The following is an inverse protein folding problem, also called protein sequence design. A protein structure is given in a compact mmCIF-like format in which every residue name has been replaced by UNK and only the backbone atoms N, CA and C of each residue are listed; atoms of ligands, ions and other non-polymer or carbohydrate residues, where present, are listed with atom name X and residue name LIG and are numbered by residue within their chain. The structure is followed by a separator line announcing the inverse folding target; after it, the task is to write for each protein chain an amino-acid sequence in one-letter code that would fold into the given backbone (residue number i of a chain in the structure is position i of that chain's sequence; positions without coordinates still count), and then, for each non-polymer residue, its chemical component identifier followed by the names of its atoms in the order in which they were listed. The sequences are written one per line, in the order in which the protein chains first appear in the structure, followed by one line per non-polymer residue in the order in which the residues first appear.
data_IF_018799264487
#
_entry.id   IF_018799264487
#
_cell.length_a   1.000
_cell.length_b   1.000
_cell.length_c   1.000
_cell.angle_alpha   90.00
_cell.angle_beta   90.00
_cell.angle_gamma   90.00
#
_symmetry.space_group_name_H-M   'P 1'
#
loop_
_entity.id
_entity.type
_entity.pdbx_description
1 polymer ?
#
# COMPACT_ATOMS: atom_id res chain seq x y z
N UNK A 1 46.30 -2.82 -24.70
CA UNK A 1 45.71 -3.04 -23.30
C UNK A 1 44.29 -1.97 -23.46
N UNK A 2 43.34 -2.72 -23.59
CA UNK A 2 41.86 -1.95 -24.17
C UNK A 2 41.41 -1.74 -22.46
N UNK A 3 41.30 -0.54 -22.15
CA UNK A 3 40.32 -0.20 -21.11
C UNK A 3 38.80 0.19 -21.53
N UNK A 4 38.34 -0.96 -21.63
CA UNK A 4 36.69 -1.15 -21.01
C UNK A 4 36.52 0.10 -19.93
N UNK A 5 35.58 1.08 -20.69
CA UNK A 5 34.90 2.78 -20.17
C UNK A 5 33.20 1.58 -19.75
N UNK A 6 33.38 1.06 -18.33
CA UNK A 6 32.66 0.58 -18.20
C UNK A 6 31.45 1.82 -17.86
N UNK A 7 30.51 1.69 -18.54
CA UNK A 7 28.93 2.75 -18.78
C UNK A 7 28.37 2.54 -17.57
N UNK A 8 28.70 3.55 -16.80
CA UNK A 8 27.51 3.52 -14.99
C UNK A 8 26.73 3.77 -15.31
N UNK A 9 25.35 2.92 -15.63
CA UNK A 9 23.97 3.47 -16.07
C UNK A 9 23.59 4.01 -14.42
N UNK A 10 22.97 4.73 -14.70
CA UNK A 10 22.82 5.54 -13.21
C UNK A 10 21.33 4.75 -13.02
N UNK A 11 21.36 3.96 -11.45
CA UNK A 11 20.50 2.93 -10.94
C UNK A 11 19.27 3.79 -11.37
N UNK A 12 17.67 3.17 -11.65
CA UNK A 12 16.62 4.10 -11.58
C UNK A 12 16.20 4.38 -10.05
N UNK A 13 15.39 5.68 -9.46
CA UNK A 13 15.00 5.59 -8.58
C UNK A 13 14.09 4.84 -8.40
N UNK A 14 13.94 4.42 -6.83
CA UNK A 14 13.16 3.61 -6.10
C UNK A 14 11.76 3.91 -6.29
N UNK A 15 10.80 3.33 -6.37
CA UNK A 15 9.50 4.09 -6.84
C UNK A 15 8.77 3.62 -5.52
N UNK A 16 7.89 4.27 -5.09
CA UNK A 16 7.18 4.61 -3.80
C UNK A 16 5.55 4.14 -3.37
N UNK A 17 5.61 2.92 -3.18
CA UNK A 17 4.37 2.34 -2.83
C UNK A 17 3.83 2.96 -1.47
N UNK A 18 2.25 3.42 -2.01
CA UNK A 18 1.49 3.37 -0.42
C UNK A 18 0.63 3.32 -0.47
N UNK A 19 0.11 1.80 0.86
CA UNK A 19 -0.87 0.97 1.11
C UNK A 19 -2.15 0.89 1.46
N UNK A 20 -3.16 0.94 1.32
CA UNK A 20 -4.31 1.49 2.43
C UNK A 20 -5.09 -0.35 2.80
N UNK A 21 -4.90 -0.10 4.26
CA UNK A 21 -5.18 -1.26 4.75
C UNK A 21 -6.48 -0.65 5.79
N UNK A 22 -7.36 -1.99 5.93
CA UNK A 22 -8.13 -1.89 7.38
C UNK A 22 -8.66 -2.94 8.23
N UNK A 23 -7.64 -3.96 8.13
CA UNK A 23 -7.47 -5.58 8.81
C UNK A 23 -6.20 -5.81 8.92
N UNK A 24 -6.10 -7.08 9.00
CA UNK A 24 -5.31 -8.57 9.45
C UNK A 24 -3.90 -8.01 8.44
N UNK A 25 -3.66 -7.15 7.45
CA UNK A 25 -2.45 -7.00 6.35
C UNK A 25 -1.77 -8.26 5.40
N UNK A 26 -2.62 -9.45 5.72
CA UNK A 26 -2.08 -10.35 5.03
C UNK A 26 -1.66 -9.71 3.46
N UNK A 27 -2.65 -9.15 2.83
CA UNK A 27 -1.83 -8.75 1.85
C UNK A 27 -1.28 -8.01 0.94
N UNK A 28 -0.82 -6.85 2.97
CA UNK A 28 0.45 -6.00 2.91
C UNK A 28 1.83 -6.83 3.26
N UNK A 29 1.29 -7.85 4.15
CA UNK A 29 2.58 -8.88 4.26
C UNK A 29 3.37 -9.13 2.83
N UNK A 30 2.49 -9.84 1.86
CA UNK A 30 2.80 -10.44 0.40
C UNK A 30 3.65 -9.34 0.00
N UNK A 31 3.10 -7.78 -0.06
CA UNK A 31 4.05 -6.62 -0.70
C UNK A 31 5.48 -6.19 -0.21
N UNK A 32 5.85 -6.35 1.21
CA UNK A 32 6.69 -6.35 2.11
C UNK A 32 7.18 -7.23 1.60
N UNK A 33 7.36 -8.51 1.56
CA UNK A 33 8.03 -9.72 1.36
C UNK A 33 8.59 -9.58 -0.21
N UNK A 34 7.93 -9.22 -1.19
CA UNK A 34 7.98 -8.87 -2.14
C UNK A 34 9.03 -8.20 -2.94
N UNK A 35 9.10 -7.16 -2.07
CA UNK A 35 9.56 -5.79 -2.66
C UNK A 35 11.19 -5.95 -1.61
N UNK A 36 11.60 -7.35 -1.27
CA UNK A 36 12.84 -7.45 -0.85
C UNK A 36 13.75 -8.51 -1.80
N UNK A 37 12.56 -9.17 -2.95
CA UNK A 37 13.00 -9.50 -3.97
C UNK A 37 12.79 -9.02 -5.52
N UNK A 38 13.54 -10.09 -6.48
CA UNK A 38 13.26 -9.63 -7.73
C UNK A 38 11.74 -9.51 -8.36
N UNK A 39 11.11 -9.76 -7.64
CA UNK A 39 9.52 -9.56 -7.96
C UNK A 39 8.87 -8.57 -8.22
N UNK A 40 9.30 -7.56 -7.30
CA UNK A 40 9.01 -6.21 -7.18
C UNK A 40 10.05 -5.18 -7.27
N UNK A 41 10.92 -5.17 -8.46
CA UNK A 41 12.05 -4.62 -8.17
C UNK A 41 11.92 -3.01 -8.21
N UNK A 42 12.92 -2.28 -8.18
CA UNK A 42 13.30 -0.62 -7.53
C UNK A 42 11.85 -0.62 -6.98
N UNK A 43 11.00 -1.11 -6.08
CA UNK A 43 9.86 -0.58 -5.35
C UNK A 43 10.39 -1.08 -3.98
N UNK A 44 9.66 0.21 -3.14
CA UNK A 44 9.79 0.37 -1.56
C UNK A 44 7.87 1.05 -1.44
N UNK A 45 7.79 -0.34 0.07
CA UNK A 45 6.53 0.39 0.65
C UNK A 45 6.95 1.64 1.71
N UNK A 46 6.41 2.93 1.42
CA UNK A 46 6.89 3.75 1.84
C UNK A 46 6.02 4.39 2.91
N UNK A 47 5.04 4.23 3.07
CA UNK A 47 3.81 4.60 3.97
C UNK A 47 2.62 3.34 3.85
N UNK A 48 1.81 3.33 4.96
CA UNK A 48 0.51 2.80 5.52
C UNK A 48 0.01 3.10 6.23
N UNK A 49 -1.48 3.45 5.18
CA UNK A 49 -2.51 4.57 5.75
C UNK A 49 -3.49 3.12 6.13
N UNK A 50 -4.40 3.19 7.52
CA UNK A 50 -5.58 2.53 7.73
C UNK A 50 -6.62 3.14 8.18
N UNK A 51 -7.24 2.47 7.69
CA UNK A 51 -9.06 3.45 8.88
C UNK A 51 -9.09 2.90 9.43
N UNK A 52 -8.67 2.08 10.46
CA UNK A 52 -9.17 1.61 11.64
C UNK A 52 -7.27 1.47 12.94
N UNK A 53 -7.89 1.72 13.99
CA UNK A 53 -6.79 1.58 14.51
C UNK A 53 -6.16 0.40 14.87
N UNK A 54 -6.96 -0.58 14.99
CA UNK A 54 -6.43 -1.80 15.47
C UNK A 54 -6.25 -2.68 14.18
N UNK A 55 -5.95 -2.29 13.38
CA UNK A 55 -5.45 -3.02 11.90
C UNK A 55 -4.35 -4.08 12.30
N UNK A 56 -4.02 -5.02 12.17
CA UNK A 56 -2.71 -5.49 12.24
C UNK A 56 -1.66 -5.38 11.45
N UNK A 57 -2.35 -5.10 10.13
CA UNK A 57 -0.88 -4.55 9.17
C UNK A 57 -0.22 -3.11 9.51
N UNK A 58 -1.07 -2.58 10.63
CA UNK A 58 -0.35 -1.14 11.41
C UNK A 58 1.16 -1.89 11.49
N UNK A 59 0.99 -3.11 13.12
CA UNK A 59 2.35 -3.82 13.09
C UNK A 59 3.21 -3.74 12.45
N UNK A 60 2.79 -4.58 11.17
CA UNK A 60 3.81 -5.28 10.38
C UNK A 60 4.35 -4.13 9.52
N UNK A 61 3.96 -2.86 9.22
CA UNK A 61 4.48 -1.61 8.49
C UNK A 61 5.47 -1.86 9.95
N UNK A 62 5.58 -1.24 11.04
CA UNK A 62 6.09 -0.59 11.96
C UNK A 62 7.19 -1.45 12.64
N UNK A 63 7.38 -2.87 12.69
CA UNK A 63 8.06 -3.80 13.17
C UNK A 63 9.08 -4.33 11.51
N UNK A 64 8.90 -3.94 10.33
CA UNK A 64 9.48 -4.02 9.47
C UNK A 64 10.46 -3.12 9.82
N UNK A 65 11.63 -3.92 8.76
CA UNK A 65 13.42 -3.38 8.99
C UNK A 65 13.70 -2.49 8.01
N UNK A 66 13.29 -0.74 7.31
CA UNK A 66 13.62 0.37 8.16
C UNK A 66 12.05 0.10 8.87
N UNK A 67 11.66 0.97 10.11
CA UNK A 67 10.28 0.91 10.27
C UNK A 67 9.53 1.67 9.08
N UNK A 68 8.45 0.88 8.43
CA UNK A 68 7.59 1.92 7.43
C UNK A 68 6.54 2.78 8.51
N UNK A 69 6.67 4.18 7.70
CA UNK A 69 5.67 5.28 8.44
C UNK A 69 3.97 4.63 8.37
N UNK A 70 3.46 5.26 9.19
CA UNK A 70 1.85 4.73 9.39
C UNK A 70 1.09 5.98 9.77
N UNK A 71 0.02 5.70 9.48
CA UNK A 71 -0.88 6.77 10.68
C UNK A 71 -2.80 6.22 9.74
N UNK A 72 -3.40 6.51 11.13
CA UNK A 72 -4.78 5.88 11.10
C UNK A 72 -5.95 6.96 10.65
N UNK A 73 -6.75 6.86 9.66
CA UNK A 73 -7.55 7.98 9.59
C UNK A 73 -8.88 7.12 9.02
N UNK A 74 -9.49 7.16 10.95
CA UNK A 74 -11.14 6.31 11.32
C UNK A 74 -12.10 7.36 10.89
N UNK A 75 -12.95 6.90 10.16
CA UNK A 75 -14.14 7.99 9.66
C UNK A 75 -14.87 8.01 10.60
N UNK A 76 -15.12 7.47 11.56
CA UNK A 76 -15.69 7.80 12.82
C UNK A 76 -15.17 9.26 13.24
N UNK A 77 -14.18 8.68 14.06
CA UNK A 77 -13.19 10.10 14.85
C UNK A 77 -12.76 10.72 13.99
N UNK A 78 -12.96 10.84 12.68
CA UNK A 78 -12.51 12.06 11.90
C UNK A 78 -14.04 13.01 12.29
N UNK A 79 -15.12 12.26 11.66
CA UNK A 79 -16.50 12.50 11.57
C UNK A 79 -16.90 13.33 13.05
N UNK A 80 -16.40 12.67 14.32
CA UNK A 80 -16.17 13.11 15.73
C UNK A 80 -15.74 14.58 16.15
N UNK A 81 -14.60 14.53 15.39
CA UNK A 81 -13.56 15.57 15.41
C UNK A 81 -13.78 16.44 14.71
N UNK A 82 -14.41 16.26 13.44
CA UNK A 82 -14.73 17.90 12.82
C UNK A 82 -16.60 17.71 12.51
N UNK A 83 -17.18 18.34 13.47
CA UNK A 83 -18.19 18.06 13.56
C UNK A 83 -18.88 19.11 11.92
N UNK A 84 -19.96 18.56 11.03
CA UNK A 84 -20.54 19.38 9.94
C UNK A 84 -19.87 18.47 8.64
N UNK A 85 -18.76 17.92 9.24
CA UNK A 85 -18.08 17.30 8.08
C UNK A 85 -18.72 16.19 7.18
N UNK A 86 -18.94 16.49 5.80
CA UNK A 86 -19.55 14.55 5.36
C UNK A 86 -18.50 13.58 5.24
N UNK A 87 -19.01 12.53 4.43
CA UNK A 87 -18.15 11.42 3.84
C UNK A 87 -17.03 11.81 2.47
N UNK A 88 -17.29 12.84 1.74
CA UNK A 88 -16.58 13.66 0.72
C UNK A 88 -15.07 14.24 1.68
N UNK A 89 -15.08 14.79 2.53
CA UNK A 89 -14.53 15.35 3.49
C UNK A 89 -13.41 14.33 4.27
N UNK A 90 -13.96 13.37 4.49
CA UNK A 90 -12.99 12.57 5.33
C UNK A 90 -11.93 11.72 3.76
N UNK A 91 -12.68 11.26 2.66
CA UNK A 91 -12.10 11.18 1.81
C UNK A 91 -10.99 11.81 1.22
N UNK A 92 -11.29 13.12 1.27
CA UNK A 92 -10.50 13.97 0.88
C UNK A 92 -8.92 14.16 1.90
N UNK A 93 -9.73 14.06 2.87
CA UNK A 93 -8.49 13.82 4.23
C UNK A 93 -7.89 12.87 3.94
N UNK A 94 -8.42 11.49 3.45
CA UNK A 94 -8.05 10.08 3.19
C UNK A 94 -6.35 10.69 1.84
N UNK A 95 -6.85 11.30 0.81
CA UNK A 95 -6.18 11.72 -0.55
C UNK A 95 -5.10 12.74 0.38
N UNK A 96 -5.52 13.84 1.04
CA UNK A 96 -3.96 14.50 1.69
C UNK A 96 -3.23 13.65 2.09
N UNK A 97 -3.26 12.67 3.19
CA UNK A 97 -2.57 11.75 3.59
C UNK A 97 -1.90 10.96 2.51
N UNK A 98 -2.58 10.55 2.16
CA UNK A 98 -1.57 9.79 0.61
C UNK A 98 -0.79 10.20 -0.26
N UNK A 99 -1.50 11.72 -0.44
CA UNK A 99 -0.25 12.80 -1.30
C UNK A 99 0.78 13.40 -0.70
N UNK A 100 0.25 13.37 1.02
CA UNK A 100 1.68 13.59 1.67
C UNK A 100 2.98 12.54 1.43
N UNK A 101 2.37 11.18 1.39
CA UNK A 101 3.40 10.46 1.74
C UNK A 101 4.43 10.05 0.23
N UNK A 102 3.81 11.36 -0.80
CA UNK A 102 4.22 11.43 -2.13
C UNK A 102 4.48 9.87 -2.89
N UNK A 103 2.96 8.86 -3.40
CA UNK A 103 3.39 7.98 -3.85
C UNK A 103 3.82 8.20 -5.30
N UNK A 104 4.17 6.84 -5.91
CA UNK A 104 4.39 6.34 -7.54
C UNK A 104 2.75 5.97 -7.66
N UNK A 105 2.74 5.29 -6.89
CA UNK A 105 1.46 4.22 -6.96
C UNK A 105 0.82 4.09 -5.30
N UNK A 106 -0.70 3.65 -5.42
CA UNK A 106 -1.57 3.47 -4.31
C UNK A 106 -2.25 1.81 -4.55
N UNK A 107 -1.85 1.31 -3.28
CA UNK A 107 -2.45 0.19 -3.82
C UNK A 107 -3.21 -0.22 -2.50
N UNK A 108 -4.34 -0.39 -2.65
CA UNK A 108 -5.49 -0.96 -1.55
C UNK A 108 -5.62 -2.76 -1.54
N UNK A 109 -4.67 -2.69 -0.22
CA UNK A 109 -5.08 -4.23 0.13
C UNK A 109 -5.77 -4.21 1.59
N UNK A 110 -7.25 -4.61 1.07
CA UNK A 110 -8.24 -4.70 2.06
C UNK A 110 -8.40 -3.73 3.13
N UNK A 111 -8.71 -2.36 2.02
CA UNK A 111 -9.62 -1.26 2.31
C UNK A 111 -11.36 -1.20 2.28
N UNK A 112 -11.61 -1.20 3.38
CA UNK A 112 -13.22 -1.87 3.51
C UNK A 112 -14.03 -0.24 2.93
N UNK A 113 -13.68 0.51 2.81
CA UNK A 113 -14.32 2.13 2.66
C UNK A 113 -14.82 2.47 0.59
N UNK A 114 -15.47 2.12 0.34
CA UNK A 114 -15.92 2.84 -0.82
C UNK A 114 -15.40 4.28 -1.13
N UNK A 115 -14.27 4.89 -2.00
CA UNK A 115 -13.45 6.53 -1.93
C UNK A 115 -14.19 7.12 -2.55
N UNK A 116 -14.62 8.09 -2.89
CA UNK A 116 -15.66 9.00 -3.38
C UNK A 116 -14.92 9.76 -3.96
N UNK A 117 -15.59 10.41 -5.45
CA UNK A 117 -14.65 11.25 -6.22
C UNK A 117 -13.84 12.53 -6.39
N UNK A 118 -14.09 12.90 -4.97
CA UNK A 118 -13.53 13.66 -4.00
C UNK A 118 -11.79 13.20 -3.87
N UNK A 119 -12.06 11.58 -3.38
CA UNK A 119 -10.66 11.05 -3.41
C UNK A 119 -9.95 11.02 -5.13
N UNK A 120 -10.54 10.64 -5.75
CA UNK A 120 -9.99 10.07 -6.83
C UNK A 120 -9.44 11.60 -8.10
N UNK A 121 -10.59 12.88 -7.39
CA UNK A 121 -10.34 14.10 -8.28
C UNK A 121 -8.62 14.60 -7.61
N UNK A 122 -8.62 14.35 -6.34
CA UNK A 122 -7.32 14.97 -5.73
C UNK A 122 -6.31 13.72 -5.92
N UNK A 123 -5.78 12.83 -6.23
CA UNK A 123 -5.53 11.71 -7.22
C UNK A 123 -4.70 11.79 -8.20
N UNK A 124 -6.28 12.40 -9.01
CA UNK A 124 -5.57 12.62 -10.72
C UNK A 124 -5.16 13.52 -10.62
N UNK A 125 -4.85 15.28 -9.28
CA UNK A 125 -4.57 16.32 -9.66
C UNK A 125 -5.65 17.25 -10.03
N UNK A 126 -6.84 17.09 -10.04
CA UNK A 126 -8.03 17.98 -10.65
C UNK A 126 -8.37 18.43 -9.51
N UNK A 127 -7.99 18.42 -7.97
CA UNK A 127 -8.60 19.19 -6.93
C UNK A 127 -7.00 18.78 -5.92
N UNK A 128 -7.01 20.42 -5.28
CA UNK A 128 -6.38 20.53 -3.96
C UNK A 128 -7.34 19.51 -3.12
N UNK A 129 -6.26 19.10 -2.36
CA UNK A 129 -6.43 18.12 -1.30
C UNK A 129 -6.66 19.47 -0.36
N UNK A 130 -7.68 19.34 1.20
CA UNK A 130 -7.93 19.90 2.61
C UNK A 130 -6.13 20.58 2.58
N UNK A 131 -6.03 21.52 3.41
CA UNK A 131 -4.91 22.16 3.93
C UNK A 131 -4.54 20.46 5.34
N UNK A 132 -3.29 20.28 5.44
CA UNK A 132 -2.85 20.23 6.32
C UNK A 132 -3.13 20.71 7.70
N UNK A 133 -3.90 19.99 9.02
CA UNK A 133 -3.73 20.35 10.05
C UNK A 133 -2.60 21.39 11.04
N UNK A 134 -2.99 22.60 11.16
CA UNK A 134 -1.90 23.45 11.86
C UNK A 134 -1.19 22.05 12.79
N UNK A 135 0.39 22.68 12.78
CA UNK A 135 1.22 21.91 13.41
C UNK A 135 0.20 21.89 15.04
N UNK A 136 0.22 21.49 16.08
CA UNK A 136 -0.26 21.59 17.48
C UNK A 136 0.73 22.50 18.24
N UNK A 137 0.74 23.39 19.01
CA UNK A 137 2.08 24.12 19.53
C UNK A 137 3.31 23.22 20.12
N UNK A 138 4.27 23.24 20.19
CA UNK A 138 5.32 22.28 20.62
C UNK A 138 4.76 22.35 22.26
N UNK A 139 4.45 20.88 22.91
CA UNK A 139 4.28 21.21 24.00
C UNK A 139 5.29 21.67 25.14
N UNK A 140 4.57 22.77 26.42
CA UNK A 140 5.54 23.64 26.66
C UNK A 140 6.84 23.24 27.74
N UNK A 141 6.63 21.43 27.44
CA UNK A 141 7.83 21.06 28.17
C UNK A 141 9.01 20.36 27.72
N UNK A 142 8.80 20.83 26.19
CA UNK A 142 9.94 20.43 25.34
C UNK A 142 11.31 20.92 25.35
N UNK A 143 11.98 21.38 26.70
CA UNK A 143 13.36 22.14 26.42
C UNK A 143 14.06 20.59 26.18
N UNK A 144 15.51 21.26 25.45
CA UNK A 144 16.22 20.58 25.03
C UNK A 144 17.12 20.41 26.37
N UNK A 145 17.17 19.37 26.90
CA UNK A 145 17.98 19.24 27.94
C UNK A 145 19.65 19.27 27.54
N UNK A 146 20.43 20.39 27.87
CA UNK A 146 22.03 19.88 27.55
C UNK A 146 22.68 18.68 27.87
N UNK A 147 23.66 18.68 27.01
CA UNK A 147 24.95 17.78 27.39
C UNK A 147 24.73 16.13 28.51
N UNK A 148 24.84 15.59 27.50
CA UNK A 148 25.87 14.11 27.53
C UNK A 148 27.23 14.00 27.41
N UNK A 149 28.26 14.09 28.00
CA UNK A 149 29.21 13.92 27.12
C UNK A 149 29.45 12.70 26.65
N UNK A 150 30.06 12.69 25.52
CA UNK A 150 31.11 11.78 24.83
C UNK A 150 32.48 10.94 25.49
N UNK A 151 31.82 9.68 25.88
CA UNK A 151 33.40 8.60 26.42
C UNK A 151 34.27 8.52 24.92
N UNK A 152 35.47 8.96 25.27
CA UNK A 152 36.44 8.60 24.85
C UNK A 152 36.86 6.94 24.00
N UNK A 153 37.31 6.86 22.82
CA UNK A 153 37.36 5.84 22.14
C UNK A 153 39.13 5.63 22.54
N UNK A 154 39.03 4.44 23.02
CA UNK A 154 40.46 3.70 22.95
C UNK A 154 40.43 2.21 22.45
N UNK A 155 40.79 1.66 21.16
CA UNK A 155 40.53 0.62 20.69
C UNK A 155 41.58 -0.38 20.40
N UNK A 156 41.93 -1.72 19.96
CA UNK A 156 41.28 -2.46 18.79
C UNK A 156 41.24 -3.93 19.22
N UNK A 157 41.35 -4.86 18.27
CA UNK A 157 40.84 -6.23 18.31
C UNK A 157 40.36 -7.52 18.41
N UNK A 158 39.45 -7.86 17.53
CA UNK A 158 39.82 -9.05 17.05
C UNK A 158 38.37 -9.12 16.03
N UNK A 159 39.21 -9.85 14.95
CA UNK A 159 38.50 -10.16 13.41
C UNK A 159 37.40 -11.12 13.10
N UNK A 160 36.20 -10.90 13.31
CA UNK A 160 35.30 -11.52 12.45
C UNK A 160 34.17 -10.30 11.43
N UNK A 161 34.07 -10.60 10.15
CA UNK A 161 33.67 -10.02 8.86
C UNK A 161 31.97 -9.80 9.29
N UNK A 162 31.34 -9.02 10.86
CA UNK A 162 30.44 -8.76 10.56
C UNK A 162 30.22 -7.97 9.25
N UNK A 163 29.46 -8.73 8.34
CA UNK A 163 28.81 -8.12 6.86
C UNK A 163 28.00 -6.90 7.79
N UNK A 164 28.28 -5.86 7.70
CA UNK A 164 27.66 -4.66 7.59
C UNK A 164 25.84 -4.48 7.09
N UNK A 165 25.58 -5.02 7.76
CA UNK A 165 23.88 -4.67 7.17
C UNK A 165 23.46 -3.22 7.19
N UNK A 166 24.11 -2.20 6.37
CA UNK A 166 24.42 -1.05 6.04
C UNK A 166 22.56 -0.74 6.32
N UNK A 167 21.80 -0.17 7.29
CA UNK A 167 19.92 0.08 7.87
C UNK A 167 20.12 0.69 6.30
N UNK A 168 19.06 -0.27 5.20
CA UNK A 168 18.85 0.25 4.44
C UNK A 168 17.35 1.77 4.84
N UNK A 169 17.54 2.53 4.41
CA UNK A 169 16.41 3.82 4.53
C UNK A 169 15.77 3.99 3.78
N UNK A 170 14.61 4.28 4.11
CA UNK A 170 13.02 4.41 2.98
C UNK A 170 14.01 5.19 2.16
N UNK A 171 13.71 5.25 0.19
CA UNK A 171 13.99 6.32 -0.61
C UNK A 171 13.59 7.79 0.23
N UNK A 172 13.87 8.47 -0.88
CA UNK A 172 13.70 9.97 -0.12
C UNK A 172 12.21 9.90 -1.15
N UNK A 173 11.52 10.91 -0.59
CA UNK A 173 10.71 11.23 -1.69
C UNK A 173 10.92 12.09 -3.20
N UNK A 174 10.14 11.83 -4.10
CA UNK A 174 10.17 12.86 -5.00
C UNK A 174 9.91 14.27 -4.97
N UNK A 175 11.04 15.09 -5.65
CA UNK A 175 11.31 16.41 -5.87
C UNK A 175 9.83 16.91 -6.30
N UNK A 176 8.94 16.59 -7.31
CA UNK A 176 7.95 16.91 -7.66
C UNK A 176 7.05 15.36 -7.70
N UNK A 177 5.54 15.68 -7.34
CA UNK A 177 4.68 14.83 -7.65
C UNK A 177 4.23 14.64 -9.38
N UNK A 178 3.63 13.17 -9.76
CA UNK A 178 3.37 13.42 -11.30
C UNK A 178 2.19 12.68 -10.72
N UNK A 179 1.36 13.34 -11.43
CA UNK A 179 -0.54 12.81 -11.79
C UNK A 179 -0.77 12.15 -13.62
N UNK A 180 -1.54 11.33 -13.44
CA UNK A 180 -2.85 10.68 -12.27
C UNK A 180 -1.97 9.99 -11.64
N UNK A 181 -1.69 9.61 -10.38
CA UNK A 181 -1.13 8.54 -9.40
C UNK A 181 -2.18 7.39 -9.44
N UNK A 182 -1.37 6.23 -10.40
CA UNK A 182 -2.17 5.07 -10.40
C UNK A 182 -2.92 4.56 -9.44
N UNK A 183 -3.97 4.09 -8.77
CA UNK A 183 -4.17 3.18 -7.82
C UNK A 183 -5.12 2.03 -8.45
N UNK A 184 -4.56 0.98 -7.67
CA UNK A 184 -5.14 -0.18 -7.74
C UNK A 184 -5.15 -0.85 -6.86
N UNK A 185 -6.87 -1.51 -6.25
CA UNK A 185 -7.20 -2.65 -5.53
C UNK A 185 -7.37 -3.93 -6.32
N UNK A 186 -7.15 -4.84 -5.01
CA UNK A 186 -7.64 -6.14 -4.79
C UNK A 186 -8.93 -6.14 -4.40
N UNK A 187 -9.58 -7.08 -5.27
CA UNK A 187 -11.06 -7.82 -4.80
C UNK A 187 -11.20 -9.54 -5.28
N UNK A 188 -11.97 -9.97 -4.09
CA UNK A 188 -11.83 -11.56 -4.23
C UNK A 188 -13.13 -11.89 -4.86
N UNK A 189 -12.82 -11.76 -6.20
CA UNK A 189 -13.79 -12.21 -7.25
C UNK A 189 -13.62 -11.94 -8.47
N UNK A 190 -14.53 -12.89 -9.71
CA UNK A 190 -14.01 -12.58 -11.09
C UNK A 190 -14.44 -10.69 -11.21
N UNK A 191 -14.48 -10.62 -12.41
CA UNK A 191 -14.77 -8.99 -12.94
C UNK A 191 -16.35 -9.31 -13.21
N UNK A 192 -16.82 -8.45 -12.87
CA UNK A 192 -18.61 -8.47 -12.88
C UNK A 192 -19.21 -9.10 -11.94
N UNK A 193 -18.44 -9.75 -11.20
CA UNK A 193 -19.03 -11.07 -9.97
C UNK A 193 -18.54 -10.47 -8.87
N UNK A 194 -19.89 -10.38 -7.76
CA UNK A 194 -19.67 -10.23 -6.44
C UNK A 194 -19.18 -9.18 -5.84
N UNK A 195 -19.45 -7.65 -7.02
CA UNK A 195 -19.23 -6.25 -6.39
C UNK A 195 -19.49 -5.84 -4.63
N UNK A 196 -18.08 -5.67 -4.04
CA UNK A 196 -18.36 -4.85 -2.71
C UNK A 196 -18.86 -5.77 -1.96
N UNK A 197 -18.80 -5.80 -0.55
CA UNK A 197 -18.48 -6.22 0.63
C UNK A 197 -18.78 -7.87 0.43
N UNK A 198 -18.26 -8.48 1.41
CA UNK A 198 -18.36 -10.02 1.74
C UNK A 198 -18.42 -10.70 0.53
N UNK A 199 -17.76 -10.69 -0.72
CA UNK A 199 -17.53 -10.99 -2.08
C UNK A 199 -17.72 -13.06 -1.97
N UNK A 200 -16.62 -13.73 -1.18
CA UNK A 200 -16.33 -14.50 -1.09
C UNK A 200 -17.28 -15.41 -0.43
N UNK A 201 -18.41 -14.92 0.57
CA UNK A 201 -19.33 -15.64 1.56
C UNK A 201 -20.84 -15.85 0.13
N UNK A 202 -20.81 -14.67 -0.44
CA UNK A 202 -21.80 -14.72 -1.46
C UNK A 202 -21.01 -15.76 -2.63
N UNK A 203 -19.60 -15.94 -3.24
CA UNK A 203 -19.43 -16.79 -4.02
C UNK A 203 -20.36 -17.88 -3.46
N UNK A 204 -19.70 -18.63 -2.50
CA UNK A 204 -20.24 -19.51 -1.81
C UNK A 204 -21.39 -20.17 -1.73
N UNK A 205 -22.30 -18.87 -1.59
CA UNK A 205 -23.55 -19.33 -1.30
C UNK A 205 -24.33 -19.18 -2.50
N UNK A 206 -23.93 -18.76 -3.68
CA UNK A 206 -24.56 -18.83 -5.09
C UNK A 206 -23.77 -20.27 -5.90
N UNK A 207 -22.67 -20.82 -5.10
CA UNK A 207 -22.17 -22.48 -5.45
C UNK A 207 -23.15 -23.40 -5.12
N UNK A 208 -23.29 -22.89 -3.42
CA UNK A 208 -24.02 -24.31 -2.75
C UNK A 208 -25.31 -23.85 -3.27
N UNK A 209 -26.37 -23.05 -4.25
CA UNK A 209 -27.23 -22.79 -5.40
C UNK A 209 -27.04 -23.84 -6.24
N UNK A 210 -25.87 -23.71 -6.88
CA UNK A 210 -25.39 -24.35 -8.16
C UNK A 210 -25.84 -23.14 -9.38
N UNK A 211 -25.40 -21.71 -8.77
CA UNK A 211 -25.27 -20.84 -9.64
C UNK A 211 -24.35 -20.46 -10.13
N UNK A 212 -22.94 -20.59 -9.89
CA UNK A 212 -21.43 -21.01 -10.36
C UNK A 212 -20.66 -22.01 -9.72
N UNK A 213 -19.80 -22.32 -10.55
CA UNK A 213 -18.52 -23.50 -10.27
C UNK A 213 -17.26 -23.27 -9.89
N UNK A 214 -16.92 -21.79 -9.80
CA UNK A 214 -15.84 -21.02 -9.52
C UNK A 214 -15.91 -19.65 -9.17
N UNK A 215 -15.25 -19.22 -8.74
CA UNK A 215 -15.28 -17.46 -8.17
C UNK A 215 -13.41 -17.37 -8.61
N UNK A 216 -13.24 -16.22 -8.05
CA UNK A 216 -12.01 -15.57 -8.64
C UNK A 216 -11.30 -14.57 -7.74
N UNK A 217 -9.90 -13.82 -8.09
CA UNK A 217 -9.44 -12.86 -7.48
C UNK A 217 -8.92 -11.89 -9.01
N UNK A 218 -9.07 -10.85 -8.85
CA UNK A 218 -8.90 -9.89 -9.24
C UNK A 218 -7.88 -8.42 -9.05
N UNK A 219 -6.74 -7.79 -9.72
CA UNK A 219 -6.34 -6.81 -9.53
C UNK A 219 -7.01 -5.67 -10.31
N UNK A 220 -7.31 -4.20 -10.35
CA UNK A 220 -7.94 -3.85 -11.05
C UNK A 220 -7.81 -2.15 -10.98
N UNK A 221 -8.12 -1.41 -11.82
CA UNK A 221 -7.19 0.21 -11.05
C UNK A 221 -8.75 0.44 -10.62
N UNK A 222 -8.45 1.61 -9.93
CA UNK A 222 -9.86 2.39 -9.26
C UNK A 222 -10.10 3.16 -10.04
N UNK A 223 -11.79 3.72 -10.15
CA UNK A 223 -12.63 4.55 -10.61
C UNK A 223 -13.67 4.59 -9.45
N UNK A 224 -14.74 5.42 -10.01
CA UNK A 224 -15.96 6.05 -8.94
C UNK A 224 -16.61 4.71 -8.78
N UNK A 225 -16.54 3.78 -9.83
CA UNK A 225 -17.82 2.79 -9.58
C UNK A 225 -16.77 1.41 -8.87
N UNK A 226 -17.88 0.74 -7.98
CA UNK A 226 -17.27 -0.27 -7.35
C UNK A 226 -16.77 -1.40 -7.60
N UNK A 227 -15.62 -1.96 -8.33
CA UNK A 227 -15.11 -3.24 -8.25
C UNK A 227 -15.32 -3.27 -10.25
N UNK A 228 -15.13 -2.42 -11.00
CA UNK A 228 -15.49 -1.57 -12.13
C UNK A 228 -14.55 -1.22 -12.87
N UNK A 229 -13.32 -1.10 -12.31
CA UNK A 229 -12.55 -0.36 -13.14
C UNK A 229 -11.44 -1.31 -13.91
N UNK A 230 -11.21 -1.09 -15.00
CA UNK A 230 -9.63 -2.06 -16.02
C UNK A 230 -8.76 -2.95 -15.24
N UNK A 231 -9.29 -4.00 -15.56
CA UNK A 231 -8.82 -5.62 -14.60
C UNK A 231 -7.36 -5.75 -15.21
N UNK A 232 -6.70 -5.38 -14.57
CA UNK A 232 -5.17 -5.66 -14.86
C UNK A 232 -4.61 -7.36 -14.86
N UNK A 233 -5.58 -8.07 -13.81
CA UNK A 233 -5.14 -9.72 -13.48
C UNK A 233 -6.13 -9.75 -12.78
N UNK A 234 -6.41 -11.32 -13.15
CA UNK A 234 -7.51 -12.04 -13.43
C UNK A 234 -6.76 -13.60 -12.95
N UNK A 235 -7.43 -14.02 -11.74
CA UNK A 235 -6.80 -15.74 -11.39
C UNK A 235 -8.19 -16.36 -11.35
N UNK A 236 -8.67 -17.39 -11.70
CA UNK A 236 -10.22 -18.14 -11.04
C UNK A 236 -9.47 -19.28 -10.05
N UNK A 237 -10.55 -19.13 -9.34
CA UNK A 237 -10.31 -20.20 -7.71
C UNK A 237 -11.66 -20.82 -7.97
N UNK A 238 -11.40 -22.27 -7.98
CA UNK A 238 -12.52 -23.27 -8.07
C UNK A 238 -12.96 -23.30 -6.72
N UNK A 239 -14.30 -23.55 -6.55
CA UNK A 239 -15.09 -23.94 -5.69
C UNK A 239 -15.55 -25.24 -5.25
N UNK A 240 -14.51 -25.76 -4.57
CA UNK A 240 -15.20 -27.48 -4.12
C UNK A 240 -16.71 -28.00 -3.38
N UNK A 241 -16.82 -28.70 -3.72
CA UNK A 241 -18.21 -29.47 -2.90
C UNK A 241 -18.10 -29.06 -1.46
N UNK A 242 -17.00 -29.73 -0.95
CA UNK A 242 -16.54 -29.57 0.40
C UNK A 242 -16.01 -28.38 1.06
N UNK A 243 -15.98 -27.49 0.24
CA UNK A 243 -15.70 -25.94 0.88
C UNK A 243 -16.28 -25.55 2.11
N UNK A 244 -15.46 -25.17 3.06
CA UNK A 244 -16.18 -23.89 4.22
C UNK A 244 -15.72 -22.95 3.21
N UNK A 245 -16.85 -21.56 4.13
CA UNK A 245 -16.22 -20.19 4.45
C UNK A 245 -14.35 -20.27 4.52
N UNK A 246 -14.41 -20.56 5.35
CA UNK A 246 -13.04 -20.81 5.65
C UNK A 246 -11.83 -21.39 4.79
N UNK A 247 -12.14 -22.89 4.33
CA UNK A 247 -11.34 -23.25 3.06
C UNK A 247 -11.32 -22.13 2.21
N UNK A 248 -12.16 -21.92 1.66
CA UNK A 248 -12.59 -20.92 0.63
C UNK A 248 -11.62 -19.99 0.55
N UNK A 249 -11.90 -19.15 1.73
CA UNK A 249 -11.10 -17.71 1.84
C UNK A 249 -10.13 -18.31 1.94
N UNK A 250 -9.09 -19.11 2.88
CA UNK A 250 -8.13 -19.71 3.03
C UNK A 250 -7.00 -19.83 1.53
N UNK A 251 -7.84 -20.80 0.55
CA UNK A 251 -7.52 -20.68 -0.83
C UNK A 251 -7.67 -19.57 -1.76
N UNK A 252 -8.21 -18.66 -1.51
CA UNK A 252 -8.64 -17.07 -2.14
C UNK A 252 -7.54 -16.13 -2.38
N UNK A 253 -7.07 -16.38 -0.50
CA UNK A 253 -6.00 -15.45 0.01
C UNK A 253 -4.53 -15.99 -0.63
N UNK A 254 -4.40 -16.59 -0.67
CA UNK A 254 -3.14 -17.56 -1.35
C UNK A 254 -3.14 -16.88 -2.80
N UNK A 255 -3.86 -16.88 -3.56
CA UNK A 255 -4.10 -16.62 -4.90
C UNK A 255 -3.83 -14.76 -4.82
N UNK A 256 -4.50 -14.41 -3.51
CA UNK A 256 -4.33 -12.72 -3.32
C UNK A 256 -2.77 -12.21 -3.07
N UNK A 257 -2.13 -12.90 -2.61
CA UNK A 257 -0.87 -12.61 -2.41
C UNK A 257 0.29 -12.12 -3.27
N UNK A 258 -0.17 -13.83 -4.04
CA UNK A 258 0.63 -13.49 -5.31
C UNK A 258 0.00 -12.96 -6.51
N UNK A 259 -1.00 -12.58 -6.59
CA UNK A 259 -1.65 -11.62 -7.84
C UNK A 259 -1.37 -9.78 -7.39
N UNK A 260 -1.77 -9.57 -6.20
CA UNK A 260 -1.76 -8.10 -5.75
C UNK A 260 -0.18 -7.92 -6.16
N UNK A 261 0.48 -8.26 -5.95
CA UNK A 261 2.22 -7.89 -5.99
C UNK A 261 2.45 -8.03 -7.56
N UNK A 262 1.67 -8.94 -8.29
CA UNK A 262 2.05 -9.51 -9.71
C UNK A 262 1.19 -7.95 -10.47
N UNK A 263 0.22 -7.32 -9.92
CA UNK A 263 -0.76 -6.24 -10.52
C UNK A 263 0.07 -4.85 -10.13
N UNK A 264 1.12 -4.89 -8.70
CA UNK A 264 1.86 -4.01 -8.63
C UNK A 264 2.72 -3.80 -9.59
N UNK A 265 3.05 -4.93 -9.59
CA UNK A 265 4.75 -4.87 -10.54
C UNK A 265 4.50 -4.74 -11.77
N UNK A 266 3.27 -4.86 -12.29
CA UNK A 266 2.68 -4.12 -14.17
C UNK A 266 2.36 -2.44 -14.19
N UNK A 267 1.79 -2.15 -13.48
CA UNK A 267 1.67 -0.90 -12.87
C UNK A 267 3.11 0.28 -13.04
N UNK A 268 3.95 -0.62 -12.18
CA UNK A 268 5.53 -0.04 -11.95
C UNK A 268 6.06 -0.02 -13.18
N UNK A 269 6.05 -1.28 -13.84
CA UNK A 269 6.73 -1.43 -15.33
C UNK A 269 6.11 -0.29 -16.30
N UNK A 270 4.73 0.35 -16.05
CA UNK A 270 4.24 0.97 -17.05
C UNK A 270 4.83 2.55 -16.73
N UNK A 271 4.70 2.86 -15.49
CA UNK A 271 5.49 4.05 -14.78
C UNK A 271 7.32 4.37 -15.71
N UNK A 272 7.49 3.04 -15.53
CA UNK A 272 8.97 3.18 -16.04
C UNK A 272 8.96 3.57 -17.68
N UNK A 273 8.04 2.73 -18.37
CA UNK A 273 8.29 3.29 -19.77
C UNK A 273 7.57 4.72 -19.79
N UNK A 274 7.18 5.03 -19.26
CA UNK A 274 6.18 6.40 -19.56
C UNK A 274 7.60 7.63 -19.00
N UNK A 275 8.35 6.51 -17.77
CA UNK A 275 9.83 8.25 -17.97
C UNK A 275 11.11 8.03 -18.33
N UNK A 276 10.66 7.24 -20.08
CA UNK A 276 11.88 6.92 -20.62
C UNK A 276 11.44 7.60 -22.02
N UNK A 277 10.47 7.71 -22.29
CA UNK A 277 9.66 8.65 -23.62
C UNK A 277 9.43 9.94 -23.48
#
# INVERSE_FOLDING_TARGET
MTTLHETIVPTPPVRRITVLISGSGTNLQALLDAAETPRLPNAAITYVLSSRSNAFGLTRAKTHNPPIPTSVCALKTFLSRNPGSTREHYDAEVARQVLDSRPDIVVLAGWMHILSDRFLEVLNGERQPPPAPALPPPHPNSLPTQTEPIPSASSPIDGHPASSLQSKSLPAPPHTQHFPIPIINLHPALPGAFDGANAIGRALEAFQKGEVKNTGVMVHRVVAEVDRGEPLLVREVEIKAEDTLEGLEARIHQVEHEIIVDGARVVLEELNKDSSS
#
